data_IF_224297590502
#
_entry.id   IF_224297590502
#
_cell.length_a   1.000
_cell.length_b   1.000
_cell.length_c   1.000
_cell.angle_alpha   90.00
_cell.angle_beta   90.00
_cell.angle_gamma   90.00
#
_symmetry.space_group_name_H-M   'P 1'
#
loop_
_entity.id
_entity.type
_entity.pdbx_description
1 polymer ?
#
# COMPACT_ATOMS: atom_id res chain seq x y z
N UNK A 1 -72.99 -34.25 -16.75
CA UNK A 1 -72.70 -32.65 -16.41
C UNK A 1 -72.86 -33.31 -14.76
N UNK A 2 -71.43 -32.52 -13.98
CA UNK A 2 -71.27 -32.89 -12.82
C UNK A 2 -70.42 -33.55 -12.01
N UNK A 3 -68.80 -33.39 -12.63
CA UNK A 3 -67.82 -32.94 -11.82
C UNK A 3 -68.02 -33.47 -9.83
N UNK A 4 -66.65 -35.08 -9.78
CA UNK A 4 -66.38 -35.30 -8.33
C UNK A 4 -65.66 -34.13 -8.28
N UNK A 5 -65.78 -33.98 -6.80
CA UNK A 5 -65.05 -32.77 -6.26
C UNK A 5 -63.65 -33.78 -5.35
N UNK A 6 -62.42 -33.86 -5.76
CA UNK A 6 -60.93 -34.21 -5.26
C UNK A 6 -60.42 -33.11 -4.02
N UNK A 7 -60.54 -34.03 -2.94
CA UNK A 7 -60.57 -32.77 -1.80
C UNK A 7 -58.83 -33.14 -1.59
N UNK A 8 -58.03 -32.53 -2.25
CA UNK A 8 -56.87 -32.71 -1.82
C UNK A 8 -56.27 -32.13 -0.43
N UNK A 9 -55.41 -32.95 -0.15
CA UNK A 9 -54.69 -33.06 1.63
C UNK A 9 -53.53 -32.08 1.28
N UNK A 10 -53.59 -31.09 1.18
CA UNK A 10 -52.41 -30.05 1.66
C UNK A 10 -51.65 -30.24 2.74
N UNK A 11 -50.48 -30.96 2.86
CA UNK A 11 -49.53 -31.12 3.95
C UNK A 11 -49.09 -30.03 4.26
N UNK A 12 -49.26 -29.10 5.32
CA UNK A 12 -48.68 -28.20 6.10
C UNK A 12 -47.53 -28.35 6.89
N UNK A 13 -46.61 -29.35 5.74
CA UNK A 13 -44.92 -28.49 6.06
C UNK A 13 -44.59 -27.53 6.62
N UNK A 14 -44.30 -27.05 7.59
CA UNK A 14 -44.32 -25.57 8.15
C UNK A 14 -42.90 -26.07 7.74
N UNK A 15 -42.40 -25.46 6.34
CA UNK A 15 -41.12 -24.86 6.41
C UNK A 15 -40.32 -23.98 7.00
N UNK A 16 -40.39 -24.05 8.01
CA UNK A 16 -39.43 -22.48 8.95
C UNK A 16 -38.33 -22.21 8.13
N UNK A 17 -39.06 -21.56 7.52
CA UNK A 17 -37.34 -20.01 6.98
C UNK A 17 -37.14 -19.55 8.44
N UNK A 18 -36.37 -20.09 8.93
CA UNK A 18 -35.74 -19.24 9.84
C UNK A 18 -34.52 -18.33 8.94
N UNK A 19 -35.45 -17.13 8.93
CA UNK A 19 -34.07 -15.87 8.74
C UNK A 19 -32.69 -16.37 9.46
N UNK A 20 -32.30 -16.08 8.99
CA UNK A 20 -30.51 -15.94 10.01
C UNK A 20 -31.04 -14.96 10.81
N UNK A 21 -31.20 -15.80 12.17
CA UNK A 21 -31.00 -14.90 13.26
C UNK A 21 -29.96 -13.41 13.30
N UNK A 22 -30.71 -12.62 13.87
CA UNK A 22 -29.51 -11.34 13.40
C UNK A 22 -28.15 -11.31 14.67
N UNK A 23 -28.65 -12.61 15.50
CA UNK A 23 -27.86 -12.38 16.42
C UNK A 23 -26.84 -13.52 16.27
N UNK A 24 -25.38 -12.81 16.67
CA UNK A 24 -24.02 -13.37 16.74
C UNK A 24 -23.93 -13.91 18.21
N UNK A 25 -23.27 -15.00 18.26
CA UNK A 25 -23.25 -15.47 19.00
C UNK A 25 -21.00 -15.43 19.59
N UNK A 26 -20.29 -14.87 18.06
CA UNK A 26 -19.07 -14.34 18.41
C UNK A 26 -18.44 -13.44 17.36
N UNK A 27 -17.48 -12.60 17.35
CA UNK A 27 -17.49 -11.57 16.35
C UNK A 27 -16.86 -12.24 14.94
N UNK A 28 -16.61 -13.96 15.06
CA UNK A 28 -16.61 -14.35 13.64
C UNK A 28 -17.84 -14.07 12.80
N UNK A 29 -19.11 -14.10 13.39
CA UNK A 29 -20.41 -14.16 13.20
C UNK A 29 -20.69 -12.75 12.12
N UNK A 30 -19.80 -11.77 13.08
CA UNK A 30 -19.91 -10.84 12.07
C UNK A 30 -18.98 -10.07 11.20
N UNK A 31 -19.26 -9.12 9.93
CA UNK A 31 -18.58 -8.60 9.49
C UNK A 31 -16.90 -7.95 10.04
N UNK A 32 -16.08 -7.77 8.83
CA UNK A 32 -14.81 -7.55 9.21
C UNK A 32 -14.75 -5.96 9.84
N UNK A 33 -15.42 -4.97 10.63
CA UNK A 33 -15.86 -4.05 11.01
C UNK A 33 -16.77 -4.54 12.40
N UNK A 34 -17.26 -5.40 12.58
CA UNK A 34 -18.16 -5.17 13.30
C UNK A 34 -17.64 -6.22 14.30
N UNK A 35 -18.38 -6.06 15.78
CA UNK A 35 -18.34 -7.38 16.39
C UNK A 35 -19.78 -7.52 17.45
N UNK A 36 -19.49 -9.07 18.27
CA UNK A 36 -20.74 -9.46 18.15
C UNK A 36 -20.83 -8.81 20.43
N UNK A 37 -21.87 -7.36 20.40
CA UNK A 37 -22.13 -7.18 21.74
C UNK A 37 -23.37 -8.04 22.93
N UNK A 38 -23.22 -7.42 23.91
CA UNK A 38 -23.29 -8.05 25.04
C UNK A 38 -24.90 -8.28 24.38
N UNK A 39 -25.74 -7.72 23.68
CA UNK A 39 -27.03 -7.98 23.31
C UNK A 39 -27.50 -8.93 21.77
N UNK A 40 -25.91 -9.97 22.11
CA UNK A 40 -25.81 -10.71 20.56
C UNK A 40 -26.65 -9.74 19.34
N UNK A 41 -25.98 -9.08 19.36
CA UNK A 41 -25.85 -8.41 17.69
C UNK A 41 -24.43 -7.66 17.43
N UNK A 42 -24.51 -7.80 15.51
CA UNK A 42 -23.51 -7.34 15.19
C UNK A 42 -23.36 -5.56 15.63
N UNK A 43 -22.63 -5.24 16.40
CA UNK A 43 -22.67 -3.55 16.31
C UNK A 43 -21.20 -3.04 15.58
N UNK A 44 -21.17 -1.95 15.11
CA UNK A 44 -19.84 -1.48 14.70
C UNK A 44 -18.71 -0.99 15.32
N UNK A 45 -17.67 -1.40 14.89
CA UNK A 45 -16.55 -1.05 15.89
C UNK A 45 -16.34 0.25 16.62
N UNK A 46 -15.37 0.54 17.67
CA UNK A 46 -16.06 1.18 18.26
C UNK A 46 -14.59 2.49 18.25
N UNK A 47 -14.79 3.95 17.65
CA UNK A 47 -13.74 4.89 17.73
C UNK A 47 -12.86 5.25 19.08
N UNK A 48 -11.60 5.70 19.02
CA UNK A 48 -10.87 5.79 20.05
C UNK A 48 -11.60 6.67 21.44
N UNK A 49 -11.16 6.35 22.50
CA UNK A 49 -11.72 6.77 23.67
C UNK A 49 -12.99 5.86 24.20
N UNK A 50 -14.02 5.38 23.19
CA UNK A 50 -15.07 4.47 23.69
C UNK A 50 -14.60 3.63 24.53
N UNK A 51 -15.64 3.32 25.63
CA UNK A 51 -15.12 2.07 26.71
C UNK A 51 -15.14 1.20 25.75
N UNK A 52 -14.81 -0.20 26.34
CA UNK A 52 -14.43 -1.73 25.68
C UNK A 52 -14.12 -2.86 26.53
N UNK A 53 -14.03 -3.72 26.46
CA UNK A 53 -14.03 -5.20 27.22
C UNK A 53 -13.04 -6.22 26.66
N UNK A 54 -13.09 -6.05 25.15
CA UNK A 54 -12.22 -6.71 24.58
C UNK A 54 -11.30 -5.77 23.24
N UNK A 55 -10.22 -6.70 22.60
CA UNK A 55 -9.59 -5.54 21.55
C UNK A 55 -10.28 -5.65 20.02
N UNK A 56 -11.50 -6.79 20.33
CA UNK A 56 -12.38 -6.59 18.70
C UNK A 56 -13.85 -6.01 18.73
N UNK A 57 -13.74 -4.82 20.10
CA UNK A 57 -14.70 -3.88 20.11
C UNK A 57 -14.27 -2.79 19.58
N UNK A 58 -12.61 -2.55 19.02
CA UNK A 58 -12.38 -0.88 19.02
C UNK A 58 -11.87 -1.10 16.98
N UNK A 59 -12.06 0.34 16.67
CA UNK A 59 -11.66 0.53 15.22
C UNK A 59 -10.02 -0.04 15.22
N UNK A 60 -9.67 0.35 16.16
CA UNK A 60 -7.90 0.27 15.95
C UNK A 60 -7.80 -1.22 16.66
N UNK A 61 -8.67 -2.07 17.15
CA UNK A 61 -8.17 -3.15 17.30
C UNK A 61 -7.88 -3.14 18.76
N UNK A 62 -7.41 -2.69 19.70
CA UNK A 62 -7.09 -2.04 20.76
C UNK A 62 -7.87 -1.29 21.71
N UNK A 63 -8.00 -2.56 22.91
CA UNK A 63 -8.80 -2.12 24.37
C UNK A 63 -7.34 -2.19 25.34
N UNK A 64 -7.22 -0.76 25.98
CA UNK A 64 -6.37 -0.59 27.14
C UNK A 64 -7.07 0.12 27.96
N UNK A 65 -7.31 -0.48 29.43
CA UNK A 65 -7.68 -0.20 30.80
C UNK A 65 -9.16 0.09 30.15
N UNK A 66 -10.01 -0.68 29.67
CA UNK A 66 -11.31 -0.72 29.42
C UNK A 66 -11.60 0.97 28.33
N UNK A 67 -10.95 1.47 27.57
CA UNK A 67 -10.94 2.24 26.60
C UNK A 67 -10.04 1.91 25.78
N UNK A 68 -10.79 2.31 24.38
CA UNK A 68 -10.45 1.99 22.79
C UNK A 68 -8.91 3.40 22.50
N UNK A 69 -8.10 2.47 22.23
CA UNK A 69 -6.86 3.44 22.02
C UNK A 69 -7.00 3.93 20.05
N UNK A 70 -6.33 4.96 19.91
CA UNK A 70 -6.29 5.10 18.32
C UNK A 70 -5.25 4.07 17.77
N UNK A 71 -4.29 3.40 18.22
CA UNK A 71 -3.45 2.38 17.92
C UNK A 71 -3.30 1.36 18.77
N UNK A 72 -2.53 0.24 18.11
CA UNK A 72 -2.11 -0.78 18.97
C UNK A 72 -0.66 -0.60 19.36
N UNK A 73 0.31 0.04 18.11
CA UNK A 73 1.24 0.83 18.63
C UNK A 73 2.14 1.00 19.68
N UNK A 74 3.00 0.55 20.19
CA UNK A 74 3.76 0.84 21.21
C UNK A 74 3.38 -0.61 22.70
N UNK A 75 2.10 -1.42 22.12
CA UNK A 75 1.83 -2.30 23.26
C UNK A 75 2.64 -3.46 23.11
N UNK A 76 2.06 -4.17 24.01
CA UNK A 76 2.74 -5.48 24.26
C UNK A 76 2.08 -6.35 23.36
N UNK A 77 2.85 -7.24 22.90
CA UNK A 77 2.31 -8.39 21.82
C UNK A 77 2.86 -9.22 21.75
N UNK A 78 2.58 -10.41 21.72
CA UNK A 78 3.10 -11.98 21.37
C UNK A 78 3.06 -12.19 20.05
N UNK A 79 1.93 -12.15 19.49
CA UNK A 79 1.73 -12.96 18.03
C UNK A 79 1.44 -12.07 17.01
N UNK A 80 1.46 -11.93 15.93
CA UNK A 80 0.79 -10.75 14.84
C UNK A 80 -0.40 -10.44 14.95
N UNK A 81 -1.29 -11.31 15.63
CA UNK A 81 -2.75 -10.73 15.60
C UNK A 81 -3.04 -9.77 16.96
N UNK A 82 -2.21 -9.67 17.66
CA UNK A 82 -2.18 -9.08 19.06
C UNK A 82 -2.33 -7.47 18.24
N UNK A 83 -1.46 -7.46 17.22
CA UNK A 83 -1.24 -5.89 17.10
C UNK A 83 -2.44 -5.54 15.48
N UNK A 84 -3.71 -5.93 15.87
CA UNK A 84 -4.38 -5.14 14.91
C UNK A 84 -4.26 -3.56 14.30
N UNK A 85 -4.78 -3.67 12.91
CA UNK A 85 -4.84 -2.26 12.41
C UNK A 85 -3.63 -2.66 11.17
N UNK A 86 -3.92 -1.63 10.28
CA UNK A 86 -3.20 -1.49 8.79
C UNK A 86 -1.74 -1.55 9.06
N UNK A 87 -0.98 -1.98 8.51
CA UNK A 87 -0.05 -1.81 8.05
C UNK A 87 1.16 -2.37 9.52
N UNK A 88 0.50 -2.68 10.72
CA UNK A 88 1.37 -2.77 12.13
C UNK A 88 1.70 -4.74 12.13
N UNK A 89 2.53 -4.72 12.79
CA UNK A 89 3.48 -6.03 13.37
C UNK A 89 3.28 -5.86 14.73
N UNK A 90 3.54 -7.22 14.96
CA UNK A 90 4.33 -7.36 16.66
C UNK A 90 5.75 -7.58 16.17
N UNK A 91 6.73 -7.19 16.84
CA UNK A 91 8.15 -6.81 16.84
C UNK A 91 8.26 -8.28 17.89
N UNK A 92 9.36 -9.56 17.48
CA UNK A 92 9.92 -10.43 18.04
C UNK A 92 10.95 -9.69 19.08
N UNK A 93 11.51 -8.82 18.47
CA UNK A 93 12.77 -8.63 18.97
C UNK A 93 12.18 -7.34 19.85
N UNK A 94 11.08 -6.79 20.17
CA UNK A 94 10.38 -5.67 21.03
C UNK A 94 9.78 -6.30 21.64
N UNK A 95 8.75 -7.20 21.61
CA UNK A 95 7.49 -7.93 22.01
C UNK A 95 6.39 -6.62 22.07
N UNK A 96 6.29 -5.83 20.84
CA UNK A 96 5.51 -4.76 21.01
C UNK A 96 5.23 -4.82 19.41
N UNK A 97 4.00 -4.21 19.17
CA UNK A 97 3.41 -3.83 18.20
C UNK A 97 4.45 -2.25 17.31
N UNK A 98 4.09 -2.56 16.14
CA UNK A 98 5.46 -1.64 15.50
C UNK A 98 4.15 -1.02 14.20
N UNK A 99 4.87 -0.21 13.50
CA UNK A 99 4.40 0.14 12.08
C UNK A 99 5.24 -0.52 11.48
N UNK A 100 4.72 -0.53 10.00
CA UNK A 100 5.99 -1.83 8.69
C UNK A 100 5.31 -0.65 7.55
N UNK A 101 6.16 -0.74 6.64
CA UNK A 101 5.73 0.21 5.88
C UNK A 101 6.77 1.24 5.38
N UNK A 102 7.49 1.90 7.04
CA UNK A 102 8.34 3.25 6.96
C UNK A 102 9.04 3.27 5.77
N UNK A 103 8.90 4.92 5.01
CA UNK A 103 9.86 4.65 3.92
C UNK A 103 11.17 5.53 4.15
N UNK A 104 11.78 5.62 3.45
CA UNK A 104 13.64 5.83 3.64
C UNK A 104 13.87 6.73 4.17
N UNK A 105 14.77 7.03 4.94
CA UNK A 105 15.64 7.99 5.79
C UNK A 105 14.94 8.37 7.20
N UNK A 106 14.08 7.68 7.36
CA UNK A 106 12.52 7.65 8.53
C UNK A 106 13.45 6.69 9.60
N UNK A 107 13.32 6.99 10.88
CA UNK A 107 14.01 6.47 11.89
C UNK A 107 12.71 5.17 12.46
N UNK A 108 13.66 4.38 12.80
CA UNK A 108 13.40 2.86 12.65
C UNK A 108 13.84 2.29 13.79
N UNK A 109 13.56 1.31 14.89
CA UNK A 109 14.10 0.61 15.55
C UNK A 109 14.36 -0.54 15.09
N UNK A 110 13.81 -1.37 14.55
CA UNK A 110 13.90 -2.85 13.73
C UNK A 110 13.57 -2.99 12.38
N UNK A 111 14.35 -4.02 11.96
CA UNK A 111 14.02 -4.06 10.09
C UNK A 111 12.88 -4.20 9.90
N UNK A 112 11.86 -4.73 10.31
CA UNK A 112 10.25 -5.18 10.21
C UNK A 112 9.53 -3.83 9.96
N UNK A 113 10.03 -2.31 10.51
CA UNK A 113 9.37 -0.96 10.52
C UNK A 113 9.46 -0.74 9.12
N UNK A 114 10.82 -1.00 8.27
CA UNK A 114 10.54 0.14 7.08
C UNK A 114 10.18 -1.03 5.94
N UNK A 115 9.84 -0.01 4.80
CA UNK A 115 9.14 -0.94 3.41
C UNK A 115 10.45 -1.73 2.99
N UNK A 116 11.79 -1.63 3.09
CA UNK A 116 12.56 -2.49 2.66
C UNK A 116 13.18 -3.22 3.20
N UNK A 117 12.45 -3.84 5.35
CA UNK A 117 12.91 -4.70 6.00
C UNK A 117 14.66 -4.64 6.28
N UNK A 118 14.81 -3.07 6.20
CA UNK A 118 16.40 -2.67 6.53
C UNK A 118 16.59 -1.61 7.51
N UNK A 119 16.36 -1.89 8.53
CA UNK A 119 16.68 -0.60 9.64
C UNK A 119 18.30 -0.16 10.12
N UNK A 120 18.95 0.02 9.64
CA UNK A 120 20.79 0.71 9.79
C UNK A 120 20.38 2.07 10.19
N UNK A 121 21.39 2.17 11.06
CA UNK A 121 21.82 3.52 11.65
C UNK A 121 20.81 3.94 12.00
N UNK A 122 19.71 3.31 12.77
CA UNK A 122 18.50 3.70 12.97
C UNK A 122 17.32 4.64 12.12
N UNK A 123 18.14 4.16 10.76
CA UNK A 123 17.24 5.04 9.96
C UNK A 123 16.44 4.08 8.48
N UNK A 124 15.71 3.53 8.32
CA UNK A 124 14.94 2.95 7.39
C UNK A 124 15.59 3.13 6.00
N UNK A 125 16.29 2.21 5.52
CA UNK A 125 16.89 2.09 4.00
C UNK A 125 17.07 0.97 3.25
N UNK A 126 17.52 1.28 2.02
CA UNK A 126 17.48 0.12 1.14
C UNK A 126 18.82 -0.38 1.26
N UNK A 127 19.22 -1.62 0.61
CA UNK A 127 20.46 -2.33 0.33
C UNK A 127 21.25 -1.56 -0.63
N UNK A 128 22.14 -1.08 -0.84
CA UNK A 128 22.82 -0.81 -1.46
C UNK A 128 22.76 -1.03 -2.87
N UNK A 129 23.07 -0.01 -4.11
CA UNK A 129 22.42 -0.79 -5.01
C UNK A 129 20.94 -0.92 -5.87
N UNK A 130 20.32 -1.36 -4.63
CA UNK A 130 18.58 -1.20 -4.88
C UNK A 130 18.25 -0.30 -5.93
N UNK A 131 16.77 -0.65 -6.08
CA UNK A 131 16.44 0.49 -7.03
C UNK A 131 16.12 1.79 -6.71
N UNK A 132 16.68 3.05 -6.72
CA UNK A 132 16.28 4.38 -5.94
C UNK A 132 17.52 4.99 -5.12
N UNK A 133 18.42 3.61 -4.85
CA UNK A 133 19.66 3.86 -3.98
C UNK A 133 20.49 4.92 -4.72
N UNK A 134 21.09 5.89 -4.02
CA UNK A 134 22.37 6.58 -4.54
C UNK A 134 23.54 5.88 -5.05
N UNK A 135 24.22 6.31 -6.22
CA UNK A 135 25.11 5.67 -6.82
C UNK A 135 26.60 6.99 -7.57
N UNK A 136 27.47 6.61 -7.76
CA UNK A 136 28.17 7.07 -8.64
C UNK A 136 28.94 6.43 -9.98
N UNK A 137 28.00 5.21 -10.34
CA UNK A 137 28.30 4.24 -11.44
C UNK A 137 27.51 3.20 -11.38
N UNK A 138 27.56 2.91 -12.29
CA UNK A 138 26.38 1.32 -12.80
C UNK A 138 26.89 0.72 -11.92
N UNK A 139 28.05 -0.31 -11.76
CA UNK A 139 28.64 -1.28 -11.05
C UNK A 139 28.05 -0.77 -9.55
N UNK A 140 27.79 0.00 -9.22
CA UNK A 140 27.23 0.71 -7.33
C UNK A 140 25.76 0.28 -7.88
N UNK A 141 25.00 -0.36 -8.67
CA UNK A 141 23.74 -1.36 -8.86
C UNK A 141 23.92 -2.78 -8.97
N UNK A 142 22.85 -3.59 -8.38
CA UNK A 142 22.38 -4.55 -8.60
C UNK A 142 22.42 -4.94 -9.85
N UNK A 143 22.06 -6.29 -10.25
CA UNK A 143 22.26 -6.43 -11.66
C UNK A 143 20.42 -5.85 -12.45
N UNK A 144 21.06 -5.50 -13.60
CA UNK A 144 19.56 -4.79 -14.42
C UNK A 144 18.95 -3.91 -14.05
N UNK A 145 20.05 -3.27 -13.42
CA UNK A 145 20.26 -1.44 -12.61
C UNK A 145 21.28 -0.49 -13.54
N UNK A 146 21.17 1.14 -13.56
CA UNK A 146 22.15 1.33 -14.47
C UNK A 146 22.53 2.77 -13.01
N UNK A 147 23.22 3.67 -13.29
CA UNK A 147 23.65 4.34 -12.58
C UNK A 147 23.32 5.70 -12.91
N UNK A 148 21.88 6.20 -13.21
CA UNK A 148 21.21 7.29 -13.78
C UNK A 148 20.78 8.65 -12.87
N UNK A 149 20.77 9.59 -13.47
CA UNK A 149 20.04 10.75 -13.46
C UNK A 149 18.44 10.51 -12.82
N UNK A 150 17.65 11.05 -11.93
CA UNK A 150 16.58 11.36 -12.50
C UNK A 150 15.97 12.62 -13.26
N UNK A 151 14.62 13.01 -13.84
CA UNK A 151 14.38 13.58 -14.66
C UNK A 151 14.23 15.33 -13.78
N UNK A 152 14.37 14.61 -12.44
CA UNK A 152 13.41 15.41 -11.37
C UNK A 152 14.37 16.02 -10.18
N UNK A 153 15.44 15.68 -10.02
CA UNK A 153 16.23 16.29 -8.74
C UNK A 153 17.82 17.10 -9.20
N UNK A 154 18.17 17.60 -8.59
CA UNK A 154 19.01 18.54 -8.68
C UNK A 154 20.86 18.40 -8.83
N UNK A 155 20.67 17.07 -9.93
CA UNK A 155 21.99 16.32 -10.51
C UNK A 155 22.45 15.51 -9.27
N UNK A 156 21.62 14.70 -8.18
CA UNK A 156 21.38 13.63 -8.13
C UNK A 156 21.48 11.97 -9.12
N UNK A 157 22.39 11.12 -8.58
CA UNK A 157 22.21 9.85 -9.46
C UNK A 157 21.88 8.93 -8.79
N UNK A 158 20.50 8.07 -9.00
CA UNK A 158 20.56 6.87 -8.60
C UNK A 158 20.33 5.79 -9.18
N UNK A 159 20.64 4.47 -8.44
CA UNK A 159 20.21 2.93 -9.43
C UNK A 159 18.87 2.99 -10.03
N UNK A 160 18.64 2.65 -11.33
CA UNK A 160 17.03 2.42 -12.00
C UNK A 160 17.25 1.38 -12.67
N UNK A 161 15.84 1.24 -13.72
CA UNK A 161 16.22 0.28 -14.59
C UNK A 161 16.26 1.17 -15.86
N UNK A 162 17.34 0.48 -16.93
CA UNK A 162 17.58 1.15 -17.73
C UNK A 162 16.26 0.98 -18.78
N UNK A 163 15.33 2.34 -18.58
CA UNK A 163 13.89 2.40 -19.57
C UNK A 163 14.18 2.86 -21.07
N UNK A 164 15.54 3.68 -21.11
CA UNK A 164 15.75 4.42 -22.24
C UNK A 164 14.74 5.75 -22.42
N UNK A 165 15.07 6.08 -21.18
CA UNK A 165 13.87 7.43 -20.55
C UNK A 165 14.53 8.26 -20.23
N UNK A 166 14.11 9.50 -19.78
CA UNK A 166 14.76 11.03 -19.14
C UNK A 166 16.45 10.55 -18.11
N UNK A 167 17.26 10.54 -18.45
CA UNK A 167 18.66 10.71 -17.60
C UNK A 167 19.09 9.04 -17.87
N UNK A 168 18.39 8.59 -19.06
CA UNK A 168 19.36 7.45 -18.91
C UNK A 168 20.63 7.52 -19.88
N UNK A 169 21.74 6.76 -19.73
CA UNK A 169 22.97 6.74 -20.45
C UNK A 169 22.84 6.86 -21.57
N UNK A 170 23.40 7.45 -22.55
CA UNK A 170 23.00 6.77 -24.24
C UNK A 170 24.60 7.65 -25.35
N UNK A 171 24.79 6.63 -26.46
CA UNK A 171 25.78 7.25 -27.31
C UNK A 171 25.11 8.22 -28.25
N UNK A 172 24.01 7.60 -28.88
CA UNK A 172 23.20 7.93 -30.09
C UNK A 172 21.83 8.05 -29.69
N UNK A 173 20.86 8.72 -30.57
CA UNK A 173 19.57 8.72 -30.69
C UNK A 173 18.65 7.65 -30.29
N UNK A 174 18.70 6.64 -30.64
CA UNK A 174 18.42 5.18 -30.61
C UNK A 174 18.57 4.60 -29.28
N UNK A 175 19.60 4.91 -28.34
CA UNK A 175 19.37 4.41 -27.20
C UNK A 175 18.48 5.16 -26.33
N UNK A 176 18.04 6.06 -27.30
CA UNK A 176 16.67 6.87 -26.07
C UNK A 176 15.16 6.23 -26.54
N UNK A 177 14.47 6.37 -25.69
CA UNK A 177 12.57 5.84 -25.83
C UNK A 177 12.65 7.30 -26.73
N UNK A 178 11.72 7.05 -27.67
CA UNK A 178 10.79 7.87 -28.62
C UNK A 178 10.32 9.25 -28.34
N UNK A 179 10.63 10.43 -28.45
CA UNK A 179 10.88 11.79 -28.47
C UNK A 179 11.95 11.87 -27.35
N UNK A 180 12.68 10.99 -27.14
CA UNK A 180 13.87 11.67 -26.25
C UNK A 180 15.18 11.90 -27.79
N UNK A 181 15.59 12.78 -27.29
CA UNK A 181 17.80 13.06 -28.04
C UNK A 181 18.82 12.67 -27.23
N UNK A 182 19.41 11.84 -27.48
CA UNK A 182 20.93 11.91 -26.41
C UNK A 182 21.28 13.39 -26.66
N UNK A 183 21.44 14.00 -25.01
CA UNK A 183 22.53 15.38 -25.25
C UNK A 183 23.46 14.75 -24.11
N UNK A 184 24.47 15.20 -24.00
CA UNK A 184 25.88 15.14 -23.32
C UNK A 184 25.52 13.92 -22.63
N UNK A 185 25.64 12.20 -23.68
CA UNK A 185 25.78 11.47 -23.07
C UNK A 185 24.48 11.21 -22.45
N UNK A 186 23.45 11.91 -21.83
CA UNK A 186 22.16 11.64 -21.71
C UNK A 186 20.64 11.09 -22.48
N UNK A 187 19.51 10.90 -22.41
CA UNK A 187 18.22 11.16 -22.82
C UNK A 187 17.57 12.02 -21.97
N UNK A 188 17.68 12.62 -22.93
CA UNK A 188 16.57 14.34 -22.42
C UNK A 188 15.21 14.57 -23.47
N UNK A 189 14.24 15.30 -23.15
CA UNK A 189 13.44 15.72 -23.66
C UNK A 189 14.34 16.60 -24.81
N UNK A 190 13.69 16.90 -26.11
CA UNK A 190 13.73 17.63 -27.22
C UNK A 190 13.09 18.82 -26.26
N UNK A 191 13.40 20.01 -26.69
CA UNK A 191 13.15 21.67 -26.53
C UNK A 191 11.66 21.87 -27.20
N UNK A 192 11.94 20.96 -28.45
CA UNK A 192 11.16 21.05 -30.16
C UNK A 192 9.83 19.73 -29.70
N UNK A 193 10.23 18.69 -29.28
CA UNK A 193 9.18 17.69 -29.21
C UNK A 193 8.27 17.11 -28.38
N UNK A 194 7.07 17.26 -28.46
CA UNK A 194 6.32 16.77 -27.60
C UNK A 194 6.36 15.09 -26.90
N UNK A 195 6.17 14.95 -25.61
CA UNK A 195 6.14 13.77 -25.03
C UNK A 195 4.77 13.04 -25.16
N UNK A 196 4.71 11.74 -25.77
CA UNK A 196 3.50 11.69 -26.05
C UNK A 196 2.92 10.51 -24.45
N UNK A 197 1.59 10.17 -24.50
CA UNK A 197 0.82 9.59 -23.46
C UNK A 197 1.32 8.36 -22.84
N UNK A 198 1.09 8.22 -21.70
CA UNK A 198 2.28 7.29 -21.23
C UNK A 198 3.76 7.83 -20.48
N UNK A 199 4.47 8.84 -21.26
CA UNK A 199 5.79 8.37 -20.60
C UNK A 199 5.78 9.84 -19.90
N UNK A 200 7.08 9.58 -19.23
CA UNK A 200 7.45 10.74 -18.12
C UNK A 200 7.79 12.11 -18.96
N UNK A 201 6.89 12.88 -17.82
CA UNK A 201 7.28 14.53 -18.31
C UNK A 201 7.51 15.33 -17.17
N UNK A 202 8.64 16.32 -17.45
CA UNK A 202 8.72 17.44 -15.82
C UNK A 202 7.71 18.54 -15.97
N UNK A 203 7.17 18.63 -16.89
CA UNK A 203 5.60 19.85 -16.88
C UNK A 203 4.81 20.03 -17.72
N UNK A 204 3.92 20.07 -17.48
CA UNK A 204 2.99 20.11 -18.96
C UNK A 204 2.99 20.71 -20.36
N UNK A 205 4.00 21.62 -19.97
CA UNK A 205 4.50 21.66 -21.34
C UNK A 205 5.21 21.11 -22.28
N UNK A 206 5.25 20.02 -21.73
CA UNK A 206 6.34 18.72 -22.12
C UNK A 206 5.72 18.06 -22.80
N UNK A 207 4.45 17.70 -22.40
CA UNK A 207 3.42 16.57 -22.89
C UNK A 207 2.41 17.04 -24.59
N UNK A 208 2.43 15.92 -25.40
CA UNK A 208 1.61 16.43 -26.49
C UNK A 208 0.02 17.06 -26.17
N UNK A 209 -0.28 16.08 -24.96
CA UNK A 209 -1.30 16.55 -24.66
C UNK A 209 -1.52 17.80 -23.27
N UNK A 210 -0.53 18.71 -23.19
CA UNK A 210 -0.17 19.48 -22.24
C UNK A 210 -0.46 19.52 -20.80
N UNK A 211 -0.27 18.22 -20.81
CA UNK A 211 -0.77 17.87 -19.50
C UNK A 211 -0.23 16.57 -18.97
N UNK A 212 0.44 16.59 -18.12
CA UNK A 212 1.51 16.32 -16.82
C UNK A 212 1.24 15.41 -15.56
N UNK A 213 0.35 14.29 -15.33
CA UNK A 213 0.04 14.23 -14.19
C UNK A 213 0.97 12.69 -13.49
N UNK A 214 0.55 13.18 -12.30
CA UNK A 214 0.78 12.55 -11.32
C UNK A 214 0.56 11.04 -11.28
N UNK A 215 2.05 9.36 -11.65
CA UNK A 215 0.95 8.58 -11.82
C UNK A 215 1.89 7.84 -10.59
N UNK A 216 1.31 6.66 -9.67
CA UNK A 216 1.80 6.17 -8.51
C UNK A 216 1.95 4.72 -8.77
N UNK A 217 2.06 4.99 -10.36
CA UNK A 217 2.13 2.96 -10.59
C UNK A 217 3.41 2.01 -9.82
N UNK A 218 3.90 2.73 -9.45
CA UNK A 218 5.50 1.86 -8.86
C UNK A 218 5.99 1.91 -7.65
N UNK A 219 5.29 3.14 -6.27
CA UNK A 219 6.07 3.86 -5.22
C UNK A 219 6.58 4.82 -5.36
N UNK A 220 6.89 5.07 -6.50
CA UNK A 220 7.77 6.65 -6.21
C UNK A 220 6.62 8.10 -7.30
N UNK A 221 6.48 8.91 -6.87
CA UNK A 221 5.37 9.35 -7.75
C UNK A 221 6.53 10.37 -8.99
N UNK A 222 5.78 9.85 -10.05
CA UNK A 222 6.39 9.62 -11.07
C UNK A 222 5.10 10.06 -11.97
N UNK A 223 5.61 11.42 -12.85
CA UNK A 223 4.82 12.71 -13.70
C UNK A 223 5.16 11.97 -14.99
N UNK A 224 3.66 11.65 -15.74
CA UNK A 224 3.64 11.60 -17.11
C UNK A 224 2.73 11.28 -17.78
N UNK A 225 3.10 12.35 -18.98
CA UNK A 225 1.79 12.54 -20.09
C UNK A 225 0.68 11.64 -19.98
N UNK A 226 -0.51 12.51 -19.69
CA UNK A 226 -1.72 11.85 -19.76
C UNK A 226 -2.49 12.13 -21.27
#
# INVERSE_FOLDING_TARGET
MRFHLAISLFALTGLVLSAPDPRCETDADCGGWQFCDRIQMCTDTLGAGSPCDTNSMCDSGWCDNKVCKETAIGQSCSTRDDCHGRQQFCSQETHTCLLSGRPEGTSCQVNGECAWKRCFNKKCQKEDGEFGTSCKKTEDCKSGLICAKDAFSSGNTFCRFNDKGIGSPCSKKEDCRLALLCKSGICEADDTTCIAPGLLCKADGDCCSKNCKWNFSSGLPLRSCA
#
